data_IF_270463357225
#
_entry.id   IF_270463357225
#
_cell.length_a   1.000
_cell.length_b   1.000
_cell.length_c   1.000
_cell.angle_alpha   90.00
_cell.angle_beta   90.00
_cell.angle_gamma   90.00
#
_symmetry.space_group_name_H-M   'P 1'
#
loop_
_entity.id
_entity.type
_entity.pdbx_description
1 polymer ?
#
# COMPACT_ATOMS: atom_id res chain seq x y z
N UNK A 1 31.38 -38.37 42.04
CA UNK A 1 30.44 -37.04 41.86
C UNK A 1 30.43 -37.10 39.98
N UNK A 2 29.84 -37.95 39.45
CA UNK A 2 29.68 -37.25 37.68
C UNK A 2 28.43 -36.67 37.35
N UNK A 3 28.22 -35.54 37.30
CA UNK A 3 27.38 -34.83 36.90
C UNK A 3 27.03 -35.07 34.73
N UNK A 4 26.00 -35.74 34.65
CA UNK A 4 25.97 -35.74 33.23
C UNK A 4 25.56 -34.17 32.96
N UNK A 5 26.11 -33.61 31.49
CA UNK A 5 25.83 -32.40 31.82
C UNK A 5 24.29 -32.43 31.13
N UNK A 6 23.77 -31.08 31.09
CA UNK A 6 22.32 -30.35 31.25
C UNK A 6 21.87 -30.64 29.94
N UNK A 7 22.56 -30.71 28.39
CA UNK A 7 21.94 -30.99 27.40
C UNK A 7 22.80 -32.46 26.55
N UNK A 8 22.05 -33.28 26.19
CA UNK A 8 22.46 -34.31 25.17
C UNK A 8 22.91 -34.05 23.69
N UNK A 9 24.14 -34.25 22.77
CA UNK A 9 24.36 -33.41 22.01
C UNK A 9 23.26 -34.15 20.71
N UNK A 10 22.15 -34.99 20.66
CA UNK A 10 21.19 -35.42 20.10
C UNK A 10 19.89 -34.53 20.14
N UNK A 11 19.84 -33.72 21.36
CA UNK A 11 18.51 -33.09 21.48
C UNK A 11 19.24 -31.78 20.38
N UNK A 12 20.23 -31.40 20.82
CA UNK A 12 21.01 -30.03 20.46
C UNK A 12 20.48 -30.01 19.06
N UNK A 13 20.98 -31.35 18.05
CA UNK A 13 20.87 -31.38 16.89
C UNK A 13 19.98 -31.67 16.42
N UNK A 14 18.82 -31.98 17.09
CA UNK A 14 17.51 -31.99 16.48
C UNK A 14 16.90 -30.12 16.64
N UNK A 15 17.15 -29.55 17.66
CA UNK A 15 16.49 -28.47 18.18
C UNK A 15 17.34 -27.51 16.66
N UNK A 16 18.44 -27.72 16.50
CA UNK A 16 18.86 -26.73 16.00
C UNK A 16 18.83 -27.24 14.56
N UNK A 17 18.23 -28.05 13.69
CA UNK A 17 18.16 -28.85 12.69
C UNK A 17 16.52 -27.97 12.35
N UNK A 18 14.94 -27.96 13.52
CA UNK A 18 14.63 -27.77 12.93
C UNK A 18 14.07 -26.39 13.19
N UNK A 19 14.90 -25.40 13.95
CA UNK A 19 15.29 -24.05 13.73
C UNK A 19 15.65 -23.21 12.45
N UNK A 20 16.30 -24.34 11.79
CA UNK A 20 17.25 -23.73 10.36
C UNK A 20 16.32 -23.93 9.45
N UNK A 21 15.37 -24.81 9.42
CA UNK A 21 13.87 -25.17 8.78
C UNK A 21 13.29 -24.30 9.08
N UNK A 22 13.00 -23.97 9.93
CA UNK A 22 11.34 -22.57 10.36
C UNK A 22 12.18 -21.45 9.94
N UNK A 23 13.16 -21.18 9.69
CA UNK A 23 13.96 -19.81 9.64
C UNK A 23 13.70 -20.09 7.53
N UNK A 24 14.51 -20.76 7.15
CA UNK A 24 14.62 -21.37 5.58
C UNK A 24 13.03 -21.26 5.38
N UNK A 25 11.70 -21.93 5.56
CA UNK A 25 10.23 -21.97 5.30
C UNK A 25 9.87 -20.01 5.59
N UNK A 26 10.43 -19.88 6.82
CA UNK A 26 9.92 -18.23 7.08
C UNK A 26 10.41 -17.18 5.90
N UNK A 27 11.24 -17.89 5.19
CA UNK A 27 11.80 -16.21 4.63
C UNK A 27 11.20 -16.42 2.95
N UNK A 28 10.69 -17.49 2.63
CA UNK A 28 9.60 -17.54 1.47
C UNK A 28 8.47 -17.06 1.58
N UNK A 29 7.44 -15.78 1.09
CA UNK A 29 6.71 -15.93 1.15
C UNK A 29 5.50 -16.53 0.58
N UNK A 30 4.73 -16.99 2.05
CA UNK A 30 3.70 -18.20 1.32
C UNK A 30 2.78 -17.25 0.35
N UNK A 31 2.67 -17.64 -0.69
CA UNK A 31 1.91 -17.28 -1.86
C UNK A 31 0.60 -17.13 -1.20
N UNK A 32 0.04 -15.69 -0.76
CA UNK A 32 -1.59 -16.06 0.31
C UNK A 32 -2.54 -16.18 -0.89
N UNK A 33 -3.05 -17.95 -0.95
CA UNK A 33 -4.32 -18.29 -1.34
C UNK A 33 -4.79 -17.44 -2.55
N UNK A 34 -4.45 -16.93 -3.61
CA UNK A 34 -4.65 -16.35 -4.69
C UNK A 34 -5.38 -17.92 -5.59
N UNK A 35 -4.75 -18.82 -5.50
CA UNK A 35 -5.26 -19.76 -6.00
C UNK A 35 -6.48 -20.74 -6.00
N UNK A 36 -7.44 -20.46 -5.22
CA UNK A 36 -8.68 -21.03 -4.92
C UNK A 36 -9.20 -19.71 -6.02
N UNK A 37 -10.09 -20.55 -6.69
CA UNK A 37 -10.79 -19.56 -7.32
C UNK A 37 -12.14 -18.86 -6.58
N UNK A 38 -11.42 -17.56 -6.50
CA UNK A 38 -12.76 -16.49 -5.80
C UNK A 38 -13.65 -16.63 -6.19
N UNK A 39 -14.67 -16.81 -4.91
CA UNK A 39 -16.15 -16.65 -5.02
C UNK A 39 -16.53 -15.76 -6.58
N UNK A 40 -16.90 -15.67 -7.36
CA UNK A 40 -17.12 -14.46 -8.44
C UNK A 40 -18.56 -14.04 -7.60
N UNK A 41 -17.84 -12.55 -7.19
CA UNK A 41 -18.71 -11.73 -6.68
C UNK A 41 -20.13 -11.55 -7.40
N UNK A 42 -20.95 -11.77 -7.15
CA UNK A 42 -22.86 -11.37 -8.06
C UNK A 42 -22.85 -9.95 -8.26
N UNK A 43 -22.23 -9.71 -9.29
CA UNK A 43 -22.51 -8.40 -9.66
C UNK A 43 -23.87 -7.29 -9.34
N UNK A 44 -24.22 -6.35 -8.71
CA UNK A 44 -25.01 -5.55 -8.31
C UNK A 44 -25.47 -4.74 -8.93
N UNK A 45 -24.73 -3.76 -9.66
CA UNK A 45 -24.87 -2.93 -11.03
C UNK A 45 -25.13 -3.15 -12.55
N UNK A 46 -26.23 -2.88 -12.67
CA UNK A 46 -26.85 -2.83 -14.10
C UNK A 46 -25.73 -2.23 -15.23
N UNK A 47 -24.91 -1.10 -14.98
CA UNK A 47 -24.52 -0.33 -16.03
C UNK A 47 -23.56 0.42 -15.20
N UNK A 48 -22.89 0.82 -15.85
CA UNK A 48 -20.75 1.76 -15.39
C UNK A 48 -20.77 2.69 -16.09
N UNK A 49 -20.61 3.43 -15.88
CA UNK A 49 -19.87 5.28 -16.49
C UNK A 49 -18.91 5.07 -16.42
N UNK A 50 -17.81 4.85 -17.25
CA UNK A 50 -16.29 5.50 -17.15
C UNK A 50 -16.01 6.58 -17.28
N UNK A 51 -15.65 7.83 -16.69
CA UNK A 51 -14.70 8.55 -17.00
C UNK A 51 -13.73 8.48 -17.11
N UNK A 52 -12.88 8.70 -18.46
CA UNK A 52 -11.79 7.98 -18.95
C UNK A 52 -11.05 9.60 -19.12
N UNK A 53 -9.67 10.01 -18.28
CA UNK A 53 -9.27 11.08 -17.84
C UNK A 53 -7.68 11.14 -19.05
N UNK A 54 -8.01 11.02 -20.38
CA UNK A 54 -6.59 11.23 -21.02
C UNK A 54 -5.87 12.28 -20.83
N UNK A 55 -4.02 11.92 -21.08
CA UNK A 55 -3.51 12.92 -20.47
C UNK A 55 -3.01 13.14 -19.26
N UNK A 56 -3.62 12.56 -17.98
CA UNK A 56 -3.60 12.49 -16.87
C UNK A 56 -3.67 13.36 -15.96
N UNK A 57 -4.96 13.69 -15.20
CA UNK A 57 -4.36 14.72 -13.79
C UNK A 57 -3.11 14.52 -13.43
N UNK A 58 -2.13 15.47 -12.68
CA UNK A 58 -1.09 14.72 -11.73
C UNK A 58 -1.91 14.31 -10.41
N UNK A 59 -1.42 12.96 -10.44
CA UNK A 59 -1.81 12.03 -9.16
C UNK A 59 -1.54 12.52 -7.50
N UNK A 60 -0.48 13.16 -7.70
CA UNK A 60 0.44 13.74 -6.15
C UNK A 60 -0.60 14.61 -6.31
N UNK A 61 -1.62 15.68 -7.16
CA UNK A 61 -2.19 16.86 -6.69
C UNK A 61 -3.53 16.43 -6.67
N UNK A 62 -3.92 14.70 -6.71
CA UNK A 62 -5.17 14.84 -6.22
C UNK A 62 -5.63 14.07 -5.68
N UNK A 63 -5.52 12.42 -5.63
CA UNK A 63 -6.63 11.20 -4.65
C UNK A 63 -5.24 10.83 -4.34
N UNK A 64 -3.99 11.10 -3.99
CA UNK A 64 -2.64 10.96 -3.25
C UNK A 64 -1.62 11.96 -2.79
N UNK A 65 -2.16 13.15 -2.31
CA UNK A 65 -1.83 14.41 -2.22
C UNK A 65 -0.33 13.87 -1.71
N UNK A 66 0.56 14.65 -2.14
CA UNK A 66 2.34 14.13 -1.78
C UNK A 66 2.59 15.33 -0.56
N UNK A 67 3.83 15.02 -0.21
CA UNK A 67 3.79 16.25 0.74
C UNK A 67 3.92 17.64 0.14
N UNK A 68 3.46 18.62 0.88
CA UNK A 68 3.20 20.45 0.27
C UNK A 68 4.51 20.66 0.05
N UNK A 69 4.99 21.33 -1.14
CA UNK A 69 5.89 22.06 -1.76
C UNK A 69 5.45 23.15 -2.12
N UNK A 70 5.51 24.56 -1.51
CA UNK A 70 5.13 26.24 -2.34
C UNK A 70 5.91 26.06 -3.95
N UNK A 71 4.63 26.38 -4.70
CA UNK A 71 5.84 26.93 -6.02
C UNK A 71 6.63 28.53 -5.58
N UNK A 72 7.96 27.93 -6.50
CA UNK A 72 8.50 29.02 -6.59
C UNK A 72 9.59 29.16 -8.12
N UNK A 73 9.37 30.30 -8.23
CA UNK A 73 9.93 30.51 -9.54
C UNK A 73 11.73 30.04 -9.34
N UNK A 74 11.84 29.02 -10.33
CA UNK A 74 13.47 28.33 -11.01
C UNK A 74 12.87 27.54 -9.54
N UNK A 75 12.47 27.32 -9.05
CA UNK A 75 12.86 25.85 -7.95
C UNK A 75 12.95 24.50 -8.99
N UNK A 76 13.76 23.85 -8.19
CA UNK A 76 15.02 22.54 -9.15
C UNK A 76 13.61 21.72 -9.10
N UNK A 77 13.32 21.39 -10.17
CA UNK A 77 12.03 20.12 -10.62
C UNK A 77 12.41 19.20 -9.51
N UNK A 78 12.95 18.27 -9.08
CA UNK A 78 13.08 17.04 -8.00
C UNK A 78 12.72 17.84 -6.70
N UNK A 79 12.48 19.12 -6.59
CA UNK A 79 11.73 19.48 -5.71
C UNK A 79 10.44 19.86 -5.70
N UNK A 80 9.66 19.45 -7.12
CA UNK A 80 8.17 19.52 -7.04
C UNK A 80 7.85 18.54 -6.73
N UNK A 81 6.92 18.51 -5.60
CA UNK A 81 6.41 17.36 -4.88
C UNK A 81 4.25 17.54 -5.22
N UNK A 82 4.07 18.60 -4.72
CA UNK A 82 2.10 19.14 -4.41
C UNK A 82 2.63 20.51 -4.32
N UNK A 83 2.03 20.90 -5.24
CA UNK A 83 1.92 22.62 -4.72
C UNK A 83 0.29 22.81 -4.20
N UNK A 84 -0.66 22.01 -3.87
CA UNK A 84 -1.79 21.90 -2.93
C UNK A 84 -1.52 21.62 -1.81
N UNK A 85 -2.49 22.82 -0.61
CA UNK A 85 -2.54 21.92 0.67
C UNK A 85 -3.58 20.81 0.46
N UNK A 86 -3.17 19.21 1.82
CA UNK A 86 -3.82 18.76 1.78
C UNK A 86 -5.41 19.03 2.88
N UNK A 87 -6.71 18.17 2.31
CA UNK A 87 -8.00 18.51 2.92
C UNK A 87 -8.17 17.29 3.29
N UNK A 88 -9.04 16.75 4.58
CA UNK A 88 -9.39 16.36 4.89
C UNK A 88 -10.70 15.76 3.95
N UNK A 89 -11.19 14.43 4.32
CA UNK A 89 -12.25 13.51 3.48
C UNK A 89 -13.09 13.56 4.32
N UNK A 90 -14.42 12.93 3.91
CA UNK A 90 -15.64 12.30 4.97
C UNK A 90 -14.82 10.91 5.65
N UNK A 91 -14.36 10.20 5.43
CA UNK A 91 -13.31 8.66 5.66
C UNK A 91 -11.85 9.45 6.50
N UNK A 92 -12.00 9.26 7.50
CA UNK A 92 -10.97 9.32 8.35
C UNK A 92 -9.50 8.54 7.85
N UNK A 93 -8.10 9.18 7.90
CA UNK A 93 -7.28 9.00 7.19
C UNK A 93 -7.27 9.17 5.93
N UNK A 94 -7.95 9.42 5.19
CA UNK A 94 -7.89 9.62 3.53
C UNK A 94 -8.16 11.15 3.65
N UNK A 95 -6.61 11.59 2.25
CA UNK A 95 -7.16 13.23 2.23
C UNK A 95 -7.09 13.11 1.13
N UNK A 96 -7.42 14.32 0.39
CA UNK A 96 -7.05 14.48 -0.87
C UNK A 96 -6.71 16.38 -1.07
N UNK A 97 -5.98 16.71 -2.33
CA UNK A 97 -5.76 17.93 -2.51
C UNK A 97 -7.10 19.11 -2.68
N UNK A 98 -6.61 20.35 -1.79
CA UNK A 98 -7.33 21.12 -2.20
C UNK A 98 -7.65 21.63 -3.82
N UNK A 99 -9.07 21.59 -3.56
CA UNK A 99 -9.80 22.36 -4.90
C UNK A 99 -10.68 20.79 -5.42
N UNK A 100 -10.64 19.61 -4.63
CA UNK A 100 -11.45 18.74 -4.64
C UNK A 100 -12.77 18.67 -3.39
N UNK A 101 -12.73 19.09 -2.48
CA UNK A 101 -13.78 19.77 -1.17
C UNK A 101 -14.87 18.84 -2.08
N UNK A 102 -15.53 18.62 -2.84
CA UNK A 102 -17.25 18.42 -3.25
C UNK A 102 -16.86 16.77 -3.11
N UNK A 103 -15.75 16.19 -4.19
CA UNK A 103 -15.36 14.83 -3.95
C UNK A 103 -14.99 14.34 -2.51
N UNK A 104 -14.25 15.12 -1.67
CA UNK A 104 -14.10 14.83 -0.46
C UNK A 104 -14.91 14.58 0.48
N UNK A 105 -15.96 15.25 0.25
CA UNK A 105 -17.48 15.35 1.14
C UNK A 105 -17.97 13.82 0.96
N UNK A 106 -17.62 13.30 -0.47
CA UNK A 106 -18.50 11.95 -0.08
C UNK A 106 -17.48 10.78 -0.41
N UNK A 107 -16.45 11.01 0.30
CA UNK A 107 -15.40 9.91 0.18
C UNK A 107 -16.08 8.05 0.77
N UNK A 108 -17.00 8.61 1.59
CA UNK A 108 -17.98 7.54 2.45
C UNK A 108 -18.61 6.68 1.22
N UNK A 109 -18.60 6.98 -0.03
CA UNK A 109 -19.33 6.69 -1.04
C UNK A 109 -18.19 6.15 -2.27
N UNK A 110 -17.45 6.04 -2.09
CA UNK A 110 -15.98 5.70 -3.27
C UNK A 110 -15.05 5.19 -2.55
N UNK A 111 -14.19 4.00 -3.74
CA UNK A 111 -13.20 3.66 -3.23
C UNK A 111 -12.51 4.26 -4.00
N UNK A 112 -11.46 4.26 -3.40
CA UNK A 112 -10.12 4.79 -3.80
C UNK A 112 -8.92 3.62 -4.02
N UNK A 113 -8.18 3.78 -5.37
CA UNK A 113 -7.49 3.02 -5.74
C UNK A 113 -5.99 3.24 -6.01
N UNK A 114 -5.04 3.38 -4.93
CA UNK A 114 -3.37 4.06 -4.77
C UNK A 114 -2.38 3.15 -5.52
N UNK A 115 -2.65 2.38 -6.36
CA UNK A 115 -1.93 1.62 -7.51
C UNK A 115 -1.15 2.21 -8.22
N UNK A 116 -1.23 3.61 -8.80
CA UNK A 116 -0.12 3.48 -9.79
C UNK A 116 1.45 4.10 -8.93
N UNK A 117 2.49 3.83 -9.71
CA UNK A 117 3.75 4.30 -9.19
C UNK A 117 3.92 4.95 -10.63
N UNK A 118 4.25 6.30 -10.82
CA UNK A 118 5.17 7.11 -11.33
C UNK A 118 6.21 6.20 -11.84
N UNK A 119 7.02 5.77 -13.09
CA UNK A 119 7.95 5.08 -13.09
C UNK A 119 9.28 6.60 -13.13
N UNK A 120 10.30 6.15 -12.73
CA UNK A 120 11.05 6.66 -12.20
C UNK A 120 11.48 8.38 -13.26
N UNK A 121 11.72 9.30 -12.58
CA UNK A 121 11.31 10.99 -12.81
C UNK A 121 13.21 11.36 -13.31
#
# INVERSE_FOLDING_TARGET
MNSKPPFNRRDFLKTASAATLGALAAGYPVPSRAEEPAEKLKATADTVILLWMAGGMAHTETFDPKRFAPFEKGMDSNRVLSTFPTINTAVDNIKFSEGLEKMAAVMDRGALIRSYTAGDL
#
